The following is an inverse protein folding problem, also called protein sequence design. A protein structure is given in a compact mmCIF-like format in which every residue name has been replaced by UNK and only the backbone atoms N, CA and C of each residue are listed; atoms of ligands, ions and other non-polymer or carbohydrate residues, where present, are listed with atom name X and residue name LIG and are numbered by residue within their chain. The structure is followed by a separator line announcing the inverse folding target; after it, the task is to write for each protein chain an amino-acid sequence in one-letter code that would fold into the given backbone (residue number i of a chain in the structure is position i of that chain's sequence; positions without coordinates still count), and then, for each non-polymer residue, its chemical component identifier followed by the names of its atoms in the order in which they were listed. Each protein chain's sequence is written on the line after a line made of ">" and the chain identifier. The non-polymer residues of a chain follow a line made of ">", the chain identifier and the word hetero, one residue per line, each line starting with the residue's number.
data_IF_573509732213
#
_entry.id   IF_573509732213
#
_cell.length_a   1.000
_cell.length_b   1.000
_cell.length_c   1.000
_cell.angle_alpha   90.00
_cell.angle_beta   90.00
_cell.angle_gamma   90.00
#
_symmetry.space_group_name_H-M   'P 1'
#
loop_
_entity.id
_entity.type
_entity.pdbx_description
1 polymer ?
#
# COMPACT_ATOMS: atom_id res chain seq x y z
N UNK A 1 -0.53 29.71 -3.20
CA UNK A 1 -1.44 30.21 -4.96
C UNK A 1 -1.23 29.72 -6.05
N UNK A 2 -0.25 29.12 -6.14
CA UNK A 2 -0.47 29.09 -7.59
C UNK A 2 -0.65 27.36 -8.03
N UNK A 3 -0.61 26.46 -7.04
CA UNK A 3 -1.37 24.97 -7.40
C UNK A 3 -2.62 24.80 -7.23
N UNK A 4 -3.47 25.78 -6.70
CA UNK A 4 -4.54 25.63 -6.72
C UNK A 4 -5.20 26.42 -8.24
N UNK A 5 -4.68 26.67 -9.10
CA UNK A 5 -4.67 27.24 -10.41
C UNK A 5 -4.61 26.29 -11.53
N UNK A 6 -3.80 24.98 -10.90
CA UNK A 6 -3.47 24.32 -11.80
C UNK A 6 -4.49 23.18 -11.91
N UNK A 7 -5.05 22.84 -10.76
CA UNK A 7 -6.23 21.86 -10.70
C UNK A 7 -7.69 22.24 -11.34
N UNK A 8 -7.48 23.69 -11.51
CA UNK A 8 -9.31 24.04 -12.19
C UNK A 8 -8.76 23.78 -13.67
N UNK A 9 -7.37 23.75 -13.96
CA UNK A 9 -7.28 24.01 -15.66
C UNK A 9 -7.58 22.64 -16.10
N UNK A 10 -7.38 21.40 -15.34
CA UNK A 10 -7.11 20.36 -15.94
C UNK A 10 -8.82 19.12 -15.78
N UNK A 11 -10.10 20.08 -14.94
CA UNK A 11 -11.10 19.87 -14.80
C UNK A 11 -11.78 20.26 -16.27
N UNK A 12 -11.01 21.09 -17.04
CA UNK A 12 -12.01 21.92 -18.39
C UNK A 12 -11.94 21.35 -19.28
N UNK A 13 -10.75 20.18 -19.46
CA UNK A 13 -10.29 19.33 -20.54
C UNK A 13 -11.24 17.97 -20.52
N UNK A 14 -12.11 17.66 -19.88
CA UNK A 14 -12.96 16.78 -20.78
C UNK A 14 -13.43 16.65 -21.59
N UNK A 15 -13.23 16.36 -23.08
CA UNK A 15 -13.98 16.29 -24.18
C UNK A 15 -15.92 16.27 -24.21
N UNK A 16 -16.03 17.41 -25.12
CA UNK A 16 -16.94 17.41 -25.65
C UNK A 16 -17.34 16.34 -26.80
N UNK A 17 -17.69 15.57 -27.03
CA UNK A 17 -17.56 14.88 -28.24
C UNK A 17 -18.80 15.87 -29.09
N UNK A 18 -19.34 16.84 -29.92
CA UNK A 18 -19.53 17.27 -30.93
C UNK A 18 -20.04 16.30 -32.19
N UNK A 19 -21.08 15.75 -32.58
CA UNK A 19 -21.20 15.08 -33.32
C UNK A 19 -21.71 16.41 -34.77
N UNK A 20 -20.84 16.30 -35.60
CA UNK A 20 -21.15 16.99 -36.58
C UNK A 20 -22.08 16.31 -37.41
N UNK A 21 -23.54 17.05 -37.55
CA UNK A 21 -24.52 16.09 -38.43
C UNK A 21 -24.72 17.54 -39.75
N UNK A 22 -24.64 17.64 -40.72
CA UNK A 22 -24.82 18.76 -41.83
C UNK A 22 -25.94 18.82 -41.71
N UNK A 23 -26.57 20.37 -42.41
CA UNK A 23 -28.16 20.38 -42.32
C UNK A 23 -28.87 20.16 -43.80
N UNK A 24 -29.58 19.05 -44.24
CA UNK A 24 -30.17 18.98 -45.06
C UNK A 24 -31.95 19.30 -44.88
N UNK A 25 -31.86 20.54 -45.62
CA UNK A 25 -33.82 21.14 -46.09
C UNK A 25 -34.80 20.57 -45.17
N UNK A 26 -35.41 21.40 -44.23
CA UNK A 26 -36.77 21.55 -44.50
C UNK A 26 -37.50 20.99 -44.58
N UNK A 27 -38.47 20.60 -43.22
CA UNK A 27 -39.96 20.40 -43.55
C UNK A 27 -40.83 20.57 -41.76
N UNK A 28 -41.39 21.47 -41.87
CA UNK A 28 -42.40 21.24 -40.33
C UNK A 28 -42.99 20.55 -39.76
N UNK A 29 -42.64 20.29 -38.87
CA UNK A 29 -42.88 19.44 -37.81
C UNK A 29 -43.64 19.99 -36.22
N UNK A 30 -44.63 19.97 -36.27
CA UNK A 30 -45.13 20.99 -34.83
C UNK A 30 -44.23 20.66 -33.32
N UNK A 31 -43.77 21.31 -32.93
CA UNK A 31 -43.53 20.38 -31.43
C UNK A 31 -44.52 19.89 -30.43
N UNK A 32 -44.64 18.48 -30.69
CA UNK A 32 -45.27 17.69 -29.06
C UNK A 32 -44.99 18.09 -27.83
N UNK A 33 -45.11 19.08 -27.38
CA UNK A 33 -45.13 19.47 -26.04
C UNK A 33 -45.44 18.08 -25.09
N UNK A 34 -44.67 17.32 -24.65
CA UNK A 34 -44.65 16.36 -24.04
C UNK A 34 -44.29 17.26 -22.39
N UNK A 35 -45.59 17.45 -21.17
CA UNK A 35 -45.25 18.18 -20.25
C UNK A 35 -44.36 17.78 -19.76
N UNK A 36 -43.39 18.42 -19.20
CA UNK A 36 -42.08 18.32 -18.35
C UNK A 36 -42.59 17.57 -16.94
N UNK A 37 -42.23 16.75 -17.11
CA UNK A 37 -42.56 15.45 -15.46
C UNK A 37 -41.29 16.71 -14.74
N UNK A 38 -42.11 17.65 -13.19
CA UNK A 38 -41.84 17.85 -12.77
C UNK A 38 -41.17 16.95 -11.93
N UNK A 39 -39.69 17.17 -11.88
CA UNK A 39 -38.58 16.20 -11.03
C UNK A 39 -39.23 16.72 -9.57
N UNK A 40 -39.80 16.32 -9.12
CA UNK A 40 -39.86 16.86 -7.73
C UNK A 40 -38.49 16.29 -6.69
N UNK A 41 -37.65 17.45 -7.38
CA UNK A 41 -36.33 16.62 -6.14
C UNK A 41 -37.01 17.08 -4.52
N UNK A 42 -37.67 16.23 -4.30
CA UNK A 42 -37.17 15.57 -2.82
C UNK A 42 -36.42 16.55 -2.18
N UNK A 43 -36.94 17.70 -1.77
CA UNK A 43 -36.29 18.04 -0.24
C UNK A 43 -35.96 16.93 0.54
N UNK A 44 -34.75 16.15 0.13
CA UNK A 44 -34.41 15.37 1.31
C UNK A 44 -34.18 15.38 2.74
N UNK A 45 -35.13 15.95 3.62
CA UNK A 45 -35.86 16.34 4.57
C UNK A 45 -34.54 16.75 4.97
N UNK A 46 -33.60 17.80 5.28
CA UNK A 46 -32.47 18.59 6.05
C UNK A 46 -32.83 18.63 7.15
N UNK A 47 -34.25 18.57 7.75
CA UNK A 47 -34.71 18.09 9.38
C UNK A 47 -34.37 17.66 9.79
N UNK A 48 -34.03 16.08 9.37
CA UNK A 48 -34.10 15.35 10.30
C UNK A 48 -32.59 14.65 10.92
N UNK A 49 -31.91 15.23 10.43
CA UNK A 49 -30.11 15.40 10.87
C UNK A 49 -29.84 16.37 11.50
N UNK A 50 -30.17 17.28 12.10
CA UNK A 50 -29.79 18.41 12.88
C UNK A 50 -29.37 17.53 14.15
N UNK A 51 -28.18 18.46 14.94
CA UNK A 51 -27.39 17.94 15.82
C UNK A 51 -28.50 17.26 16.89
N UNK A 52 -29.44 18.52 17.03
CA UNK A 52 -30.29 18.31 18.46
C UNK A 52 -31.19 17.47 18.45
N UNK A 53 -31.50 16.53 17.26
CA UNK A 53 -32.53 15.41 16.79
C UNK A 53 -31.47 14.17 17.41
N UNK A 54 -30.17 14.04 16.86
CA UNK A 54 -29.29 12.71 16.92
C UNK A 54 -29.54 12.64 18.43
N UNK A 55 -28.92 13.65 19.20
CA UNK A 55 -28.67 14.08 20.70
C UNK A 55 -29.54 13.15 21.53
N UNK A 56 -31.09 13.73 20.94
CA UNK A 56 -32.00 13.14 21.66
C UNK A 56 -32.69 11.80 21.40
N UNK A 57 -32.56 11.44 20.23
CA UNK A 57 -32.45 10.18 19.72
C UNK A 57 -31.64 9.17 20.64
N UNK A 58 -30.04 9.49 20.61
CA UNK A 58 -29.09 8.58 21.13
C UNK A 58 -29.67 8.40 22.55
N UNK A 59 -30.27 9.53 23.26
CA UNK A 59 -30.37 9.64 24.85
C UNK A 59 -31.39 8.56 25.43
N UNK A 60 -32.35 8.36 23.57
CA UNK A 60 -33.67 7.54 24.29
C UNK A 60 -33.36 5.98 24.22
N UNK A 61 -31.90 5.43 23.29
CA UNK A 61 -31.52 4.33 23.28
C UNK A 61 -31.08 3.15 23.86
N UNK A 62 -31.59 1.92 23.97
CA UNK A 62 -31.31 1.00 25.00
C UNK A 62 -30.60 -0.66 24.80
N UNK A 63 -30.67 -0.63 23.31
CA UNK A 63 -30.59 -1.90 22.56
C UNK A 63 -28.97 -1.88 21.86
N UNK A 64 -28.35 -2.31 21.41
CA UNK A 64 -27.06 -2.43 20.50
C UNK A 64 -27.73 -2.63 19.22
N UNK A 65 -28.91 -3.32 18.42
CA UNK A 65 -29.60 -2.50 17.52
C UNK A 65 -30.03 -1.21 17.12
N UNK A 66 -30.74 -0.99 17.71
CA UNK A 66 -31.05 0.50 18.32
C UNK A 66 -30.08 1.57 17.95
N UNK A 67 -29.06 1.47 18.63
CA UNK A 67 -27.66 2.20 18.46
C UNK A 67 -27.05 2.02 17.02
N UNK A 68 -27.21 1.02 16.26
CA UNK A 68 -26.78 0.19 15.24
C UNK A 68 -27.23 0.95 14.07
N UNK A 69 -28.92 0.81 13.99
CA UNK A 69 -29.59 1.54 13.47
C UNK A 69 -29.34 2.79 13.42
N UNK A 70 -29.84 3.56 14.37
CA UNK A 70 -29.29 5.22 13.99
C UNK A 70 -28.06 5.69 13.82
N UNK A 71 -26.69 5.01 14.05
CA UNK A 71 -26.04 5.60 13.72
C UNK A 71 -25.44 5.30 12.33
N UNK A 72 -25.70 3.75 11.88
CA UNK A 72 -25.92 3.94 10.21
C UNK A 72 -26.67 4.41 9.53
N UNK A 73 -28.16 5.18 10.18
CA UNK A 73 -28.61 5.97 9.12
C UNK A 73 -27.49 7.21 9.24
N UNK A 74 -27.06 7.56 10.48
CA UNK A 74 -26.16 9.02 10.19
C UNK A 74 -25.02 8.76 9.90
N UNK A 75 -24.42 7.63 9.57
CA UNK A 75 -23.18 7.77 8.94
C UNK A 75 -23.63 7.83 7.23
N UNK A 76 -24.28 7.01 6.82
CA UNK A 76 -24.85 6.80 5.25
C UNK A 76 -25.61 8.83 5.01
N UNK A 77 -25.56 9.63 6.03
CA UNK A 77 -26.41 11.25 6.11
C UNK A 77 -24.93 11.89 6.60
N UNK A 78 -23.84 11.62 6.63
CA UNK A 78 -22.98 12.28 7.11
C UNK A 78 -23.08 13.58 6.31
N UNK A 79 -22.67 13.61 4.47
CA UNK A 79 -22.51 14.12 3.39
C UNK A 79 -23.58 15.91 3.50
N UNK A 80 -24.54 15.40 4.29
CA UNK A 80 -25.48 16.03 4.61
C UNK A 80 -25.59 17.15 6.08
N UNK A 81 -24.88 16.48 6.59
CA UNK A 81 -24.48 17.34 7.84
C UNK A 81 -23.31 18.81 7.85
N UNK A 82 -24.48 19.22 8.09
CA UNK A 82 -23.62 21.03 7.97
C UNK A 82 -23.21 21.88 9.56
N UNK A 83 -23.78 21.36 10.29
CA UNK A 83 -23.75 22.04 11.58
C UNK A 83 -23.22 21.27 12.82
N UNK A 84 -22.88 22.13 13.12
CA UNK A 84 -22.13 21.81 15.09
C UNK A 84 -21.00 20.77 14.64
N UNK A 85 -19.90 20.18 14.44
CA UNK A 85 -19.15 18.74 14.04
C UNK A 85 -18.54 18.77 15.62
N UNK A 86 -17.81 19.85 16.10
CA UNK A 86 -17.06 19.37 16.90
C UNK A 86 -18.23 19.30 18.29
N UNK A 87 -19.14 19.66 18.33
CA UNK A 87 -20.33 19.44 19.02
C UNK A 87 -20.55 18.45 19.05
N UNK A 88 -21.13 17.34 17.74
CA UNK A 88 -21.18 16.19 17.38
C UNK A 88 -20.11 14.92 17.67
N UNK A 89 -19.06 15.28 17.56
CA UNK A 89 -18.09 14.57 17.88
C UNK A 89 -17.55 14.36 19.49
N UNK A 90 -17.91 15.81 20.35
CA UNK A 90 -18.10 16.13 21.72
C UNK A 90 -19.20 15.25 22.54
N UNK A 91 -20.24 15.04 21.95
CA UNK A 91 -21.39 14.59 22.20
C UNK A 91 -21.68 12.50 22.01
N UNK A 92 -21.22 12.46 21.10
CA UNK A 92 -20.54 11.12 20.85
C UNK A 92 -20.06 10.22 21.66
N UNK A 93 -18.76 10.86 21.40
CA UNK A 93 -17.66 10.54 22.30
C UNK A 93 -18.03 10.33 24.29
N UNK A 94 -18.44 11.87 24.96
CA UNK A 94 -19.48 11.28 26.12
C UNK A 94 -20.16 10.15 26.00
N UNK A 95 -21.61 10.02 24.96
CA UNK A 95 -22.32 9.03 25.17
C UNK A 95 -21.48 7.56 25.06
N UNK A 96 -20.56 7.66 24.23
CA UNK A 96 -19.76 6.18 23.92
C UNK A 96 -19.00 6.00 25.45
N UNK A 97 -18.47 6.96 26.08
CA UNK A 97 -17.76 6.24 27.42
C UNK A 97 -18.85 6.16 28.20
N UNK A 98 -19.43 7.02 28.29
CA UNK A 98 -20.77 5.92 29.41
C UNK A 98 -21.33 5.04 29.37
N UNK A 99 -21.66 4.53 28.53
CA UNK A 99 -21.62 2.94 27.42
C UNK A 99 -20.94 1.85 27.68
N UNK A 100 -21.06 0.90 28.57
CA UNK A 100 -20.08 -0.12 28.90
C UNK A 100 -19.84 -1.38 28.17
N UNK A 101 -20.87 -1.24 27.37
CA UNK A 101 -20.83 -2.54 26.52
C UNK A 101 -19.88 -2.52 25.34
N UNK A 102 -18.65 -2.99 25.20
CA UNK A 102 -17.89 -3.01 23.85
C UNK A 102 -18.09 -2.95 22.96
N UNK A 103 -19.45 -3.92 22.25
CA UNK A 103 -19.81 -3.87 21.21
C UNK A 103 -20.29 -2.58 20.72
N UNK A 104 -21.51 -2.01 21.49
CA UNK A 104 -21.96 -0.41 21.57
C UNK A 104 -20.70 0.03 20.98
N UNK A 105 -19.74 0.65 21.89
CA UNK A 105 -18.54 1.33 21.87
C UNK A 105 -18.22 0.95 20.80
N UNK A 106 -17.82 0.05 20.05
CA UNK A 106 -17.11 0.03 18.82
C UNK A 106 -18.23 0.81 17.96
N UNK A 107 -19.31 0.45 18.01
CA UNK A 107 -20.23 1.32 16.98
C UNK A 107 -20.08 3.01 16.56
N UNK A 108 -20.04 3.46 17.85
CA UNK A 108 -19.38 5.13 18.08
C UNK A 108 -18.68 5.01 17.54
N UNK A 109 -17.30 4.71 18.18
CA UNK A 109 -15.94 4.86 17.30
C UNK A 109 -15.93 4.65 15.56
N UNK A 110 -16.50 3.48 15.46
CA UNK A 110 -16.84 3.49 13.79
C UNK A 110 -17.46 4.58 13.15
N UNK A 111 -18.74 5.10 13.76
CA UNK A 111 -19.26 6.59 12.81
C UNK A 111 -18.18 7.61 13.56
N UNK A 112 -17.36 7.94 14.49
CA UNK A 112 -16.61 8.41 14.73
C UNK A 112 -15.72 8.90 14.29
N UNK A 113 -15.19 7.34 13.50
CA UNK A 113 -14.10 7.04 12.43
C UNK A 113 -14.53 7.80 10.92
N UNK A 114 -15.91 7.46 10.46
CA UNK A 114 -16.46 7.69 9.10
C UNK A 114 -16.55 9.79 9.04
N UNK A 115 -17.06 9.52 10.49
CA UNK A 115 -16.83 11.32 10.92
C UNK A 115 -15.54 11.97 10.28
N UNK A 116 -14.63 11.38 11.14
CA UNK A 116 -13.30 12.04 10.72
C UNK A 116 -12.95 11.97 8.92
N UNK A 117 -13.12 10.73 8.47
CA UNK A 117 -12.89 10.93 6.70
C UNK A 117 -13.65 12.23 6.17
N UNK A 118 -15.08 12.32 6.52
CA UNK A 118 -15.52 13.05 5.54
C UNK A 118 -15.59 14.74 6.62
N UNK A 119 -15.16 15.13 7.75
CA UNK A 119 -14.68 15.92 8.26
C UNK A 119 -13.75 15.93 9.59
N UNK A 120 -12.77 16.13 8.71
CA UNK A 120 -11.17 15.92 9.74
C UNK A 120 -10.99 17.68 10.46
N UNK A 121 -10.83 17.33 11.35
CA UNK A 121 -10.94 18.04 12.71
C UNK A 121 -9.77 17.54 13.95
N UNK A 122 -9.28 18.75 13.63
CA UNK A 122 -8.38 18.08 15.44
C UNK A 122 -8.68 18.44 16.65
N UNK A 123 -9.51 17.80 16.91
CA UNK A 123 -10.20 18.18 18.63
C UNK A 123 -8.97 17.26 19.91
N UNK A 124 -8.40 17.68 20.28
CA UNK A 124 -7.32 17.73 21.07
C UNK A 124 -7.50 16.87 22.47
N UNK A 125 -8.73 17.81 23.24
CA UNK A 125 -9.00 17.13 23.99
C UNK A 125 -9.80 16.01 23.84
N UNK A 126 -10.89 15.69 22.53
CA UNK A 126 -11.17 14.28 22.50
C UNK A 126 -10.05 13.22 22.08
N UNK A 127 -8.88 13.83 21.31
CA UNK A 127 -7.86 12.80 20.79
C UNK A 127 -7.06 12.39 22.47
N UNK A 128 -7.16 13.04 23.40
CA UNK A 128 -7.04 12.99 24.83
C UNK A 128 -7.48 11.45 25.12
N UNK A 129 -8.90 12.41 25.46
CA UNK A 129 -9.94 11.80 25.91
C UNK A 129 -10.16 9.97 25.71
N UNK A 130 -9.95 9.87 24.19
CA UNK A 130 -9.79 8.52 23.04
C UNK A 130 -8.82 7.85 23.29
N UNK A 131 -7.70 8.44 23.78
CA UNK A 131 -5.99 8.01 24.30
C UNK A 131 -6.15 7.36 25.92
N UNK A 132 -6.86 7.97 26.47
CA UNK A 132 -7.20 7.43 27.82
C UNK A 132 -7.91 6.11 27.78
N UNK A 133 -8.75 5.99 26.94
CA UNK A 133 -9.67 4.97 26.63
C UNK A 133 -9.03 4.11 25.99
N UNK A 134 -7.93 3.99 25.06
CA UNK A 134 -7.62 2.72 24.65
C UNK A 134 -6.20 2.73 25.86
N UNK A 135 -5.96 3.27 26.79
CA UNK A 135 -5.16 2.42 27.88
C UNK A 135 -5.89 1.65 29.15
N UNK A 136 -7.22 2.32 28.84
CA UNK A 136 -8.22 1.43 29.85
C UNK A 136 -8.76 0.29 29.53
N UNK A 137 -9.26 -0.15 27.96
CA UNK A 137 -9.99 -1.03 27.68
C UNK A 137 -9.05 -2.17 27.51
N UNK A 138 -10.01 -3.42 28.06
CA UNK A 138 -9.83 -4.66 27.87
C UNK A 138 -9.79 -5.29 26.53
N UNK A 139 -11.09 -4.62 25.45
CA UNK A 139 -11.91 -5.31 24.87
C UNK A 139 -11.02 -5.26 23.11
N UNK A 140 -10.29 -6.27 22.74
CA UNK A 140 -9.85 -5.96 21.88
C UNK A 140 -10.56 -5.47 20.54
N UNK A 141 -11.92 -5.54 20.66
CA UNK A 141 -12.99 -4.53 19.37
C UNK A 141 -12.77 -3.15 19.51
N UNK A 142 -12.96 -2.86 21.05
CA UNK A 142 -12.46 -1.94 21.13
C UNK A 142 -11.18 -1.22 20.34
N UNK A 143 -10.27 -1.36 21.36
CA UNK A 143 -8.68 -1.50 20.98
C UNK A 143 -8.09 -1.01 19.21
N UNK A 144 -9.06 -2.18 18.55
CA UNK A 144 -8.69 -2.71 17.33
C UNK A 144 -9.15 -1.60 16.77
N UNK A 145 -10.95 -0.91 16.79
CA UNK A 145 -11.70 0.31 16.42
C UNK A 145 -10.84 1.89 16.55
N UNK A 146 -10.31 1.70 17.68
CA UNK A 146 -9.39 2.99 18.69
C UNK A 146 -8.22 3.08 17.37
N UNK A 147 -7.89 1.99 17.62
CA UNK A 147 -6.47 2.12 16.39
C UNK A 147 -6.79 2.36 15.25
N UNK A 148 -7.71 2.31 14.91
CA UNK A 148 -8.46 2.17 13.04
C UNK A 148 -8.69 4.01 13.33
N UNK A 149 -9.26 4.30 14.28
CA UNK A 149 -9.68 5.90 14.70
C UNK A 149 -8.68 6.90 14.21
N UNK A 150 -7.16 6.35 15.22
CA UNK A 150 -6.04 7.25 15.38
C UNK A 150 -5.42 7.38 13.73
N UNK A 151 -5.29 6.18 13.14
CA UNK A 151 -5.05 5.82 11.93
C UNK A 151 -5.52 6.99 11.12
N UNK A 152 -7.09 6.92 10.89
CA UNK A 152 -7.24 8.21 10.13
C UNK A 152 -7.32 9.44 10.72
N UNK A 153 -7.15 9.44 11.80
CA UNK A 153 -6.75 10.91 11.96
C UNK A 153 -5.09 11.33 11.79
N UNK A 154 -4.76 10.63 12.29
CA UNK A 154 -3.12 10.78 12.07
C UNK A 154 -3.28 10.80 10.40
N UNK A 155 -3.94 10.38 9.11
CA UNK A 155 -3.49 10.83 7.75
C UNK A 155 -3.85 12.19 8.10
N UNK A 156 -4.28 12.70 8.52
CA UNK A 156 -4.98 14.75 8.51
C UNK A 156 -3.50 15.45 9.35
N UNK A 157 -2.49 15.20 9.72
CA UNK A 157 -1.64 16.06 10.57
C UNK A 157 -2.31 16.12 11.89
N UNK A 158 -1.44 16.25 13.11
CA UNK A 158 -1.67 16.49 14.12
C UNK A 158 -0.54 17.10 14.67
N UNK A 159 -1.15 18.45 15.22
CA UNK A 159 -0.35 19.22 15.52
C UNK A 159 1.03 19.39 17.38
N UNK A 160 -0.07 18.44 17.80
CA UNK A 160 0.47 18.01 19.35
C UNK A 160 1.09 16.95 18.79
N UNK A 161 2.99 17.46 19.37
CA UNK A 161 3.77 16.92 19.28
C UNK A 161 4.13 15.72 20.73
N UNK A 162 3.54 15.97 21.79
CA UNK A 162 3.58 15.29 23.10
C UNK A 162 2.29 14.35 22.85
N UNK A 163 1.15 14.18 22.17
CA UNK A 163 0.27 13.39 21.90
C UNK A 163 0.67 12.20 20.67
N UNK A 164 0.90 13.21 19.57
CA UNK A 164 1.49 12.07 18.63
C UNK A 164 2.92 10.86 19.35
N UNK A 165 3.52 11.39 19.51
CA UNK A 165 4.91 10.97 20.37
C UNK A 165 4.15 9.42 21.38
N UNK A 166 2.97 9.78 22.30
CA UNK A 166 2.70 9.29 23.17
C UNK A 166 1.71 8.26 22.19
N UNK A 167 1.30 8.37 21.25
CA UNK A 167 0.09 7.50 20.17
C UNK A 167 1.13 6.37 19.63
N UNK A 168 2.20 7.37 19.63
CA UNK A 168 3.62 6.26 18.44
C UNK A 168 4.14 5.30 19.56
N UNK A 169 4.16 5.45 20.58
CA UNK A 169 4.76 4.45 21.87
C UNK A 169 3.50 3.50 22.55
N UNK A 170 2.43 4.25 22.08
CA UNK A 170 1.00 3.37 22.33
C UNK A 170 1.10 1.53 21.03
N UNK A 171 1.30 2.48 19.67
CA UNK A 171 1.25 1.93 18.84
C UNK A 171 2.43 0.62 18.84
N UNK A 172 3.34 1.08 18.73
CA UNK A 172 4.88 -0.14 19.13
C UNK A 172 4.32 -0.91 20.19
N UNK A 173 4.08 -0.60 21.41
CA UNK A 173 3.32 -1.51 22.38
C UNK A 173 2.76 -2.24 21.80
N UNK A 174 1.23 -1.78 21.12
CA UNK A 174 0.36 -2.90 20.78
C UNK A 174 0.97 -3.53 19.15
N UNK A 175 1.78 -3.19 18.75
CA UNK A 175 2.32 -4.30 17.65
C UNK A 175 2.97 -5.31 17.71
N UNK A 176 3.25 -5.78 19.59
CA UNK A 176 3.69 -6.81 20.13
C UNK A 176 2.13 -7.96 20.55
N UNK A 177 1.44 -7.25 20.38
CA UNK A 177 0.13 -7.54 20.80
C UNK A 177 -0.45 -9.49 21.00
N UNK A 178 -1.16 -9.74 21.61
CA UNK A 178 -1.60 -11.24 21.44
C UNK A 178 -2.58 -11.75 20.31
N UNK A 179 -3.02 -10.80 19.78
CA UNK A 179 -4.02 -10.86 18.67
C UNK A 179 -3.85 -10.00 17.56
N UNK A 180 -3.22 -10.69 16.77
CA UNK A 180 -2.42 -10.48 14.75
C UNK A 180 -3.78 -9.04 14.95
N UNK A 181 -4.76 -8.86 14.88
CA UNK A 181 -5.90 -7.81 14.45
C UNK A 181 -5.22 -6.70 15.14
N UNK A 182 -4.91 -6.73 16.04
CA UNK A 182 -4.35 -5.59 16.82
C UNK A 182 -2.89 -4.92 16.38
N UNK A 183 -1.94 -6.24 16.07
CA UNK A 183 -0.73 -5.65 15.44
C UNK A 183 -0.83 -5.46 14.65
N UNK A 184 -1.67 -5.60 13.62
CA UNK A 184 -2.22 -5.10 12.26
C UNK A 184 -2.93 -3.42 12.43
N UNK A 185 -3.41 -3.43 12.84
CA UNK A 185 -3.54 -2.24 13.37
C UNK A 185 -2.68 -1.25 13.70
N UNK A 186 -1.69 -1.86 14.70
CA UNK A 186 -0.72 -0.89 15.00
C UNK A 186 -0.10 -0.50 14.47
N UNK A 187 0.71 -1.09 13.24
CA UNK A 187 1.61 -1.12 12.57
C UNK A 187 0.97 0.13 11.36
N UNK A 188 -0.52 -0.51 10.94
CA UNK A 188 -1.02 1.03 10.06
C UNK A 188 -1.01 2.29 10.45
N UNK A 189 -1.08 2.37 12.13
CA UNK A 189 -1.20 3.31 13.30
C UNK A 189 0.56 3.72 13.17
N UNK A 190 1.45 3.24 12.94
CA UNK A 190 2.72 3.72 13.72
C UNK A 190 3.30 4.27 11.94
N UNK A 191 2.62 3.53 10.50
CA UNK A 191 3.03 4.10 9.49
C UNK A 191 2.49 5.43 9.16
N UNK A 192 1.34 5.87 9.62
CA UNK A 192 0.95 6.70 9.70
C UNK A 192 1.40 8.19 10.46
N UNK A 193 1.76 7.40 11.97
CA UNK A 193 2.36 8.87 12.47
C UNK A 193 4.13 8.91 12.28
N UNK A 194 4.37 7.66 11.90
CA UNK A 194 5.86 8.15 11.13
C UNK A 194 5.92 8.70 10.23
N UNK A 195 5.25 9.09 9.14
CA UNK A 195 4.85 10.53 8.31
C UNK A 195 4.99 11.82 8.60
N UNK A 196 4.80 12.12 10.26
CA UNK A 196 4.02 12.92 10.70
C UNK A 196 5.16 14.00 10.81
N UNK A 197 5.36 15.45 10.38
CA UNK A 197 6.69 16.00 10.41
C UNK A 197 6.65 16.07 12.33
N UNK A 198 5.67 16.17 12.73
CA UNK A 198 5.66 16.66 14.60
C UNK A 198 5.76 15.42 15.44
N UNK A 199 5.96 14.54 14.80
CA UNK A 199 6.76 13.13 15.67
C UNK A 199 8.34 13.67 15.71
N UNK A 200 8.95 13.42 16.96
CA UNK A 200 10.73 13.18 16.94
C UNK A 200 11.17 12.32 16.40
N UNK A 201 12.77 12.60 15.78
CA UNK A 201 13.49 11.61 15.31
C UNK A 201 13.51 10.41 15.77
N UNK A 202 14.03 10.54 17.32
CA UNK A 202 13.90 9.37 17.61
C UNK A 202 12.68 8.23 17.88
N UNK A 203 11.68 8.42 17.97
CA UNK A 203 10.30 8.06 18.01
C UNK A 203 10.51 7.61 16.76
N UNK A 204 10.76 8.41 15.73
CA UNK A 204 10.87 7.52 14.12
C UNK A 204 11.73 6.49 13.77
N UNK A 205 12.75 6.57 14.68
CA UNK A 205 14.24 5.67 14.75
C UNK A 205 13.63 4.09 15.33
N UNK A 206 12.82 4.55 16.36
CA UNK A 206 12.14 3.06 17.21
C UNK A 206 11.11 2.86 16.15
N UNK A 207 10.33 3.53 15.48
CA UNK A 207 9.05 2.85 14.62
C UNK A 207 9.95 1.92 13.85
N UNK A 208 11.06 2.55 13.10
CA UNK A 208 11.66 1.52 12.22
C UNK A 208 12.59 0.45 12.35
N UNK A 209 13.22 0.60 13.65
CA UNK A 209 13.45 -0.87 14.39
C UNK A 209 12.27 -1.70 14.79
N UNK A 210 11.21 -1.05 15.18
CA UNK A 210 10.09 -1.40 15.34
C UNK A 210 9.46 -2.78 14.28
N UNK A 211 9.60 -2.12 13.22
CA UNK A 211 8.91 -2.25 12.04
C UNK A 211 9.97 -3.39 11.59
N UNK A 212 11.21 -3.44 11.02
CA UNK A 212 12.74 -4.12 10.95
C UNK A 212 12.12 -5.29 11.45
N UNK A 213 12.20 -5.28 13.03
CA UNK A 213 12.46 -6.14 13.78
C UNK A 213 10.82 -7.14 13.44
N UNK A 214 9.69 -6.35 12.67
CA UNK A 214 8.18 -7.42 12.87
C UNK A 214 8.19 -8.04 11.31
N UNK A 215 9.24 -7.64 10.43
CA UNK A 215 9.10 -8.63 8.70
C UNK A 215 9.91 -9.83 9.17
N UNK A 216 10.36 -9.89 10.41
CA UNK A 216 10.27 -11.64 11.30
C UNK A 216 9.69 -12.45 11.63
N UNK A 217 8.40 -11.86 11.99
CA UNK A 217 7.22 -12.40 12.60
C UNK A 217 6.81 -13.44 11.86
N UNK A 218 6.76 -14.95 12.71
CA UNK A 218 5.42 -15.89 12.02
C UNK A 218 4.15 -16.08 11.61
N UNK A 219 3.21 -14.84 11.80
CA UNK A 219 2.58 -14.35 10.79
C UNK A 219 2.41 -13.80 9.78
N UNK A 220 2.60 -14.26 8.41
CA UNK A 220 2.71 -13.28 7.33
C UNK A 220 1.80 -12.09 6.93
N UNK A 221 0.54 -12.54 7.55
CA UNK A 221 -0.31 -11.21 7.66
C UNK A 221 0.54 -9.71 8.05
N UNK A 222 0.99 -10.20 9.05
CA UNK A 222 2.10 -9.04 10.09
C UNK A 222 2.98 -8.92 9.47
N UNK A 223 3.88 -10.07 8.70
CA UNK A 223 4.98 -9.29 8.21
C UNK A 223 4.62 -8.41 7.04
N UNK A 224 3.53 -8.95 6.35
CA UNK A 224 3.23 -8.16 5.04
C UNK A 224 2.33 -6.71 5.54
N UNK A 225 2.17 -6.39 6.40
CA UNK A 225 1.76 -5.56 6.52
C UNK A 225 2.82 -4.37 7.79
N UNK A 226 3.84 -5.11 8.35
CA UNK A 226 5.32 -4.00 8.61
C UNK A 226 5.95 -3.67 7.57
N UNK A 227 5.81 -5.04 6.45
CA UNK A 227 6.82 -4.24 5.09
C UNK A 227 6.24 -3.19 4.14
N UNK A 228 4.96 -3.26 4.12
CA UNK A 228 3.57 -2.26 3.29
C UNK A 228 4.47 -0.84 4.07
N UNK A 229 4.76 -0.95 5.50
CA UNK A 229 4.41 0.35 6.73
C UNK A 229 5.79 0.44 6.10
N UNK A 230 7.19 -0.04 5.91
CA UNK A 230 8.30 0.44 5.72
C UNK A 230 8.60 1.01 4.21
N UNK A 231 7.79 0.16 3.55
CA UNK A 231 7.69 1.26 2.29
C UNK A 231 6.84 2.80 2.08
N UNK A 232 5.72 2.42 2.67
CA UNK A 232 4.88 3.38 2.99
C UNK A 232 5.87 4.67 3.41
N UNK A 233 6.39 4.22 4.59
CA UNK A 233 7.89 5.71 4.61
C UNK A 233 8.78 5.58 3.95
N UNK A 234 9.26 4.57 3.58
CA UNK A 234 10.04 5.33 2.39
C UNK A 234 9.73 6.16 1.02
N UNK A 235 8.41 5.72 0.97
CA UNK A 235 8.23 6.87 -0.03
C UNK A 235 8.15 8.08 -0.02
N UNK A 236 8.25 8.52 1.45
CA UNK A 236 8.43 9.70 2.22
C UNK A 236 9.75 10.01 2.18
N UNK A 237 10.79 9.61 2.13
CA UNK A 237 12.14 9.60 2.45
C UNK A 237 12.64 9.36 3.69
N UNK A 238 11.69 8.61 4.47
CA UNK A 238 11.79 8.72 5.73
C UNK A 238 12.36 6.88 6.14
N UNK A 239 13.69 7.39 6.96
CA UNK A 239 14.20 5.79 7.36
C UNK A 239 14.64 4.96 6.25
N UNK A 240 15.03 5.29 5.10
CA UNK A 240 16.01 4.83 4.25
C UNK A 240 17.07 4.83 5.17
N UNK A 241 17.64 3.53 5.14
CA UNK A 241 18.77 3.44 4.99
C UNK A 241 19.21 1.91 4.79
N UNK A 242 20.57 1.70 3.89
CA UNK A 242 21.39 0.65 3.16
C UNK A 242 21.82 -0.54 3.40
N UNK A 243 21.72 -0.69 5.52
CA UNK A 243 21.86 -1.60 5.79
C UNK A 243 20.53 -2.39 6.10
N UNK A 244 19.35 -1.71 5.95
CA UNK A 244 17.64 -2.66 5.30
C UNK A 244 17.83 -3.35 4.03
N UNK A 245 18.56 -3.07 3.34
CA UNK A 245 18.83 -3.93 2.21
C UNK A 245 18.98 -5.65 2.37
N UNK A 246 19.63 -5.70 3.53
CA UNK A 246 19.74 -7.75 3.44
C UNK A 246 18.25 -7.79 3.92
N UNK A 247 17.59 -7.34 5.05
CA UNK A 247 16.30 -7.51 5.62
C UNK A 247 15.59 -7.82 4.10
N UNK A 248 15.51 -7.08 3.16
CA UNK A 248 14.55 -6.77 1.83
C UNK A 248 14.97 -8.34 1.08
N UNK A 249 16.40 -8.56 1.11
CA UNK A 249 16.42 -10.17 0.07
C UNK A 249 16.27 -11.12 1.01
N UNK A 250 16.20 -11.08 2.50
CA UNK A 250 15.19 -12.32 2.89
C UNK A 250 13.92 -12.33 2.80
N UNK A 251 12.85 -11.09 2.58
CA UNK A 251 12.02 -11.04 2.19
C UNK A 251 11.00 -11.34 0.68
N UNK A 252 12.72 -11.54 -0.32
CA UNK A 252 12.26 -11.99 -1.47
C UNK A 252 12.23 -13.67 -1.71
N UNK A 253 12.37 -14.08 -0.50
CA UNK A 253 12.41 -15.80 -0.48
C UNK A 253 10.82 -16.16 0.39
N UNK A 254 10.06 -15.47 0.76
CA UNK A 254 9.58 -15.44 1.20
C UNK A 254 8.53 -16.29 0.72
N UNK A 255 7.48 -17.26 1.94
CA UNK A 255 6.67 -17.88 0.94
C UNK A 255 5.36 -16.99 0.46
N UNK A 256 4.85 -16.72 0.83
CA UNK A 256 3.67 -15.52 0.28
C UNK A 256 4.19 -14.26 -0.66
N UNK A 257 3.62 -14.51 -1.77
CA UNK A 257 3.71 -13.62 -3.15
C UNK A 257 3.41 -12.42 -2.94
N UNK A 258 2.93 -11.88 -1.74
CA UNK A 258 2.67 -10.58 -1.18
C UNK A 258 3.71 -10.07 0.02
N UNK A 259 4.70 -10.50 0.04
CA UNK A 259 5.84 -9.99 0.84
C UNK A 259 7.14 -10.29 -0.12
N UNK A 260 7.22 -10.99 -1.09
CA UNK A 260 7.91 -10.64 -1.82
C UNK A 260 8.06 -9.77 -3.02
N UNK A 261 6.48 -9.64 -3.30
CA UNK A 261 6.30 -7.98 -3.93
C UNK A 261 6.46 -7.11 -3.46
N UNK A 262 6.12 -6.99 -1.88
CA UNK A 262 6.42 -5.51 -1.55
C UNK A 262 8.00 -5.13 -1.33
N UNK A 263 8.71 -6.37 -1.03
CA UNK A 263 10.34 -6.62 -1.07
C UNK A 263 10.80 -5.92 -2.26
N UNK A 264 10.16 -6.41 -3.13
CA UNK A 264 10.69 -5.88 -4.50
C UNK A 264 10.43 -4.54 -4.84
N UNK A 265 9.08 -3.99 -3.97
CA UNK A 265 9.21 -2.57 -4.05
C UNK A 265 10.19 -1.58 -2.96
N UNK A 266 10.51 -2.24 -1.96
CA UNK A 266 11.55 -1.70 -0.54
C UNK A 266 12.75 -1.39 -1.50
N UNK A 267 12.96 -2.34 -1.93
CA UNK A 267 15.04 -2.69 -2.94
C UNK A 267 14.46 -1.47 -4.09
N UNK A 268 13.49 -1.60 -4.63
CA UNK A 268 13.22 -0.30 -6.03
C UNK A 268 13.58 0.92 -5.39
N UNK A 269 13.09 1.14 -4.13
CA UNK A 269 12.60 2.38 -3.90
C UNK A 269 14.23 2.76 -2.80
N UNK A 270 15.05 2.12 -2.58
CA UNK A 270 16.28 1.51 -1.95
C UNK A 270 17.77 2.18 -2.87
N UNK A 271 17.29 1.49 -4.82
CA UNK A 271 18.24 1.92 -5.36
C UNK A 271 17.98 2.86 -6.22
N UNK A 272 16.47 3.76 -6.48
CA UNK A 272 16.62 4.66 -6.53
C UNK A 272 17.04 5.96 -5.88
N UNK A 273 17.10 6.04 -4.44
CA UNK A 273 17.32 7.03 -3.99
C UNK A 273 18.91 6.66 -3.52
N UNK A 274 19.53 5.88 -3.65
CA UNK A 274 20.57 5.45 -3.38
C UNK A 274 21.51 4.38 -4.66
N UNK A 275 21.22 4.84 -5.60
CA UNK A 275 21.90 4.04 -6.59
C UNK A 275 23.47 4.28 -6.49
N UNK A 276 24.23 4.78 -6.52
CA UNK A 276 25.73 5.08 -6.27
C UNK A 276 26.08 3.77 -5.16
N UNK A 277 25.26 3.54 -3.80
CA UNK A 277 25.95 3.03 -3.20
C UNK A 277 26.48 1.75 -3.39
N UNK A 278 27.52 0.78 -2.59
CA UNK A 278 27.62 -0.12 -3.06
C UNK A 278 27.69 -0.76 -1.63
N UNK A 279 27.01 -2.12 -1.77
CA UNK A 279 26.24 -3.21 -0.81
C UNK A 279 27.55 -4.15 -1.33
N UNK A 280 28.14 -5.31 -0.10
CA UNK A 280 28.94 -5.95 0.12
C UNK A 280 28.12 -7.33 -0.95
N UNK A 281 29.03 -7.57 -1.92
CA UNK A 281 28.66 -8.54 -2.44
C UNK A 281 28.59 -9.65 -1.67
N UNK A 282 27.18 -10.43 -1.55
CA UNK A 282 27.37 -11.40 -1.07
C UNK A 282 28.47 -12.77 -2.04
N UNK A 283 29.63 -13.38 -1.58
CA UNK A 283 29.96 -14.10 -2.19
C UNK A 283 30.11 -14.63 -3.34
N UNK A 284 30.31 -14.22 -4.14
CA UNK A 284 30.62 -15.02 -5.97
C UNK A 284 30.74 -13.51 -6.97
N UNK A 285 31.30 -12.75 -7.38
CA UNK A 285 32.11 -12.19 -8.10
C UNK A 285 32.79 -11.46 -8.49
N UNK A 286 33.71 -11.20 -9.13
CA UNK A 286 34.68 -9.54 -9.14
C UNK A 286 34.23 -8.74 -8.82
N UNK A 287 35.75 -7.77 -8.81
CA UNK A 287 35.55 -6.31 -8.24
C UNK A 287 35.56 -5.58 -9.85
N UNK A 288 34.66 -4.97 -9.86
CA UNK A 288 34.61 -3.40 -11.05
C UNK A 288 33.62 -3.21 -11.37
N UNK A 289 32.85 -1.89 -10.88
CA UNK A 289 31.54 -1.53 -11.43
C UNK A 289 30.44 -2.36 -11.11
N UNK A 290 29.91 -3.80 -11.22
CA UNK A 290 28.91 -4.37 -10.63
C UNK A 290 28.29 -4.26 -9.44
N UNK A 291 28.66 -3.73 -8.26
CA UNK A 291 29.00 -3.40 -7.22
C UNK A 291 27.99 -2.21 -6.73
N UNK A 292 27.59 -1.22 -7.73
CA UNK A 292 26.59 -0.38 -7.83
C UNK A 292 25.11 -1.14 -7.16
N UNK A 293 24.27 -0.56 -6.04
CA UNK A 293 23.03 -1.08 -5.76
C UNK A 293 21.86 -0.95 -6.57
N UNK A 294 22.01 0.45 -7.51
CA UNK A 294 20.83 -0.11 -8.92
C UNK A 294 21.40 -1.34 -9.99
N UNK A 295 22.09 -1.41 -9.77
CA UNK A 295 22.38 -2.71 -10.68
C UNK A 295 22.63 -3.89 -9.88
N UNK A 296 22.76 -4.08 -8.93
CA UNK A 296 22.68 -5.34 -8.28
C UNK A 296 21.27 -5.86 -7.81
N UNK A 297 19.90 -4.75 -7.76
CA UNK A 297 18.75 -4.80 -7.74
C UNK A 297 18.09 -4.86 -8.88
N UNK A 298 18.53 -4.19 -10.25
CA UNK A 298 18.24 -4.59 -11.42
C UNK A 298 18.43 -5.91 -11.63
N UNK A 299 19.38 -6.82 -11.00
CA UNK A 299 19.26 -8.09 -11.67
C UNK A 299 18.15 -9.04 -10.71
N UNK A 300 18.30 -9.00 -9.64
CA UNK A 300 17.20 -9.19 -8.33
C UNK A 300 15.50 -9.13 -9.21
N UNK A 301 15.44 -7.79 -9.56
CA UNK A 301 14.22 -7.16 -10.10
C UNK A 301 13.79 -8.12 -11.49
N UNK A 302 15.40 -8.81 -12.28
CA UNK A 302 14.67 -9.52 -13.40
C UNK A 302 14.55 -10.99 -13.18
N UNK A 303 15.00 -11.09 -11.91
CA UNK A 303 14.75 -12.57 -11.20
C UNK A 303 13.80 -12.80 -11.10
N UNK A 304 12.96 -11.89 -10.38
CA UNK A 304 11.61 -12.05 -10.18
C UNK A 304 10.32 -12.19 -10.99
N UNK A 305 11.05 -11.16 -12.49
CA UNK A 305 9.89 -11.96 -13.47
C UNK A 305 9.73 -13.53 -13.89
N UNK A 306 10.52 -14.52 -13.37
CA UNK A 306 10.16 -15.25 -13.04
C UNK A 306 9.66 -15.58 -11.83
N UNK A 307 9.18 -15.21 -10.92
CA UNK A 307 8.34 -15.54 -9.48
C UNK A 307 7.41 -16.77 -10.06
N UNK A 308 7.14 -17.27 -9.17
CA UNK A 308 5.61 -18.60 -9.47
C UNK A 308 4.13 -17.89 -9.59
N UNK A 309 4.22 -16.41 -8.91
CA UNK A 309 2.63 -15.60 -8.78
C UNK A 309 2.80 -14.26 -9.50
N UNK A 310 1.84 -14.56 -10.60
CA UNK A 310 1.78 -13.17 -11.97
C UNK A 310 2.06 -11.97 -11.64
N UNK A 311 1.42 -11.57 -10.26
CA UNK A 311 1.24 -10.45 -9.74
C UNK A 311 2.84 -9.74 -9.04
N UNK A 312 4.02 -10.35 -8.90
CA UNK A 312 5.22 -10.20 -8.47
C UNK A 312 5.40 -10.14 -9.64
N UNK A 313 5.47 -10.87 -10.86
CA UNK A 313 6.01 -10.75 -12.01
C UNK A 313 5.72 -9.41 -12.90
N UNK A 314 4.16 -9.24 -12.78
CA UNK A 314 3.68 -8.20 -13.71
C UNK A 314 4.29 -6.88 -12.80
N UNK A 315 4.45 -6.97 -11.62
CA UNK A 315 5.39 -5.56 -10.72
C UNK A 315 6.44 -5.54 -11.07
N UNK A 316 8.00 -6.72 -11.49
CA UNK A 316 8.60 -6.96 -11.59
C UNK A 316 9.46 -6.48 -12.48
N UNK A 317 8.61 -6.38 -14.06
CA UNK A 317 8.39 -6.47 -15.49
C UNK A 317 8.28 -4.54 -15.29
N UNK A 318 7.17 -3.80 -14.51
CA UNK A 318 7.18 -2.64 -14.11
C UNK A 318 8.34 -1.94 -13.66
N UNK A 319 9.21 -2.52 -12.71
CA UNK A 319 10.20 -2.22 -11.93
C UNK A 319 11.16 -2.00 -13.03
N UNK A 320 11.40 -2.94 -13.72
CA UNK A 320 13.21 -2.97 -15.04
C UNK A 320 12.78 -1.50 -15.51
N UNK A 321 11.85 -1.20 -16.21
CA UNK A 321 11.44 -0.38 -16.76
C UNK A 321 11.77 1.32 -16.39
N UNK A 322 11.55 1.30 -14.82
CA UNK A 322 11.52 2.36 -14.44
C UNK A 322 12.78 2.77 -13.79
N UNK A 323 13.58 1.20 -13.08
CA UNK A 323 15.26 0.97 -13.37
C UNK A 323 15.92 1.71 -14.36
N UNK A 324 15.96 1.22 -15.65
CA UNK A 324 16.52 1.77 -16.67
C UNK A 324 16.54 3.45 -16.78
N UNK A 325 16.00 3.70 -16.03
CA UNK A 325 15.29 5.43 -15.95
C UNK A 325 15.79 5.96 -14.99
N UNK A 326 17.07 5.27 -13.74
CA UNK A 326 17.63 6.03 -13.01
C UNK A 326 18.75 5.60 -12.90
N UNK A 327 19.60 5.09 -14.02
CA UNK A 327 21.02 4.59 -14.06
C UNK A 327 21.66 3.44 -13.83
N UNK A 328 20.61 2.45 -14.11
CA UNK A 328 21.12 0.99 -14.17
C UNK A 328 22.20 0.81 -15.68
N UNK A 329 23.03 0.07 -15.45
CA UNK A 329 24.62 -0.11 -16.35
C UNK A 329 24.05 -0.49 -17.55
N UNK A 330 23.82 0.14 -18.95
CA UNK A 330 23.50 -0.07 -20.22
C UNK A 330 23.91 -1.07 -20.73
N UNK A 331 25.42 -1.92 -20.19
CA UNK A 331 25.40 -2.91 -20.91
C UNK A 331 24.94 -3.98 -19.89
N UNK A 332 24.72 -4.23 -18.44
CA UNK A 332 23.60 -4.83 -18.06
C UNK A 332 22.51 -5.12 -18.55
N UNK A 333 21.70 -3.40 -18.78
CA UNK A 333 20.14 -4.35 -19.76
C UNK A 333 20.53 -4.57 -21.16
N UNK A 334 21.78 -4.21 -21.62
CA UNK A 334 21.73 -5.12 -23.14
C UNK A 334 21.82 -6.61 -22.58
N UNK A 335 23.22 -7.64 -21.82
CA UNK A 335 22.69 -8.69 -21.10
C UNK A 335 22.03 -8.87 -20.81
N UNK A 336 20.55 -8.78 -19.80
CA UNK A 336 19.51 -8.93 -19.67
C UNK A 336 18.46 -9.62 -20.31
N UNK A 337 18.56 -8.35 -21.66
CA UNK A 337 17.92 -8.43 -23.08
C UNK A 337 18.26 -9.42 -24.07
N UNK A 338 19.62 -9.74 -24.39
CA UNK A 338 20.00 -10.53 -25.30
C UNK A 338 19.70 -11.86 -25.33
N UNK A 339 19.07 -12.04 -26.24
CA UNK A 339 18.32 -13.52 -26.82
C UNK A 339 19.84 -14.09 -27.15
N UNK A 340 20.74 -14.20 -27.50
CA UNK A 340 22.17 -14.56 -27.55
C UNK A 340 22.78 -15.78 -26.53
N UNK A 341 22.59 -15.08 -25.41
CA UNK A 341 22.63 -15.41 -24.05
C UNK A 341 21.88 -16.62 -23.80
N UNK A 342 20.49 -16.62 -23.98
CA UNK A 342 19.42 -17.37 -23.88
C UNK A 342 19.83 -19.02 -24.93
N UNK A 343 20.36 -18.45 -26.25
CA UNK A 343 20.58 -19.62 -26.71
C UNK A 343 21.86 -20.64 -26.09
N UNK A 344 22.66 -19.58 -25.26
CA UNK A 344 23.76 -20.60 -24.48
C UNK A 344 23.53 -21.30 -23.57
N UNK A 345 22.13 -20.40 -22.78
CA UNK A 345 21.62 -20.82 -21.79
C UNK A 345 20.92 -22.28 -21.67
N UNK A 346 19.88 -22.55 -22.92
CA UNK A 346 19.34 -23.57 -23.06
C UNK A 346 20.48 -24.82 -24.25
N UNK A 347 21.25 -24.65 -24.60
CA UNK A 347 22.35 -25.61 -25.08
C UNK A 347 22.74 -26.35 -24.05
N UNK A 348 23.21 -25.20 -23.06
CA UNK A 348 23.35 -26.01 -21.78
C UNK A 348 22.85 -26.40 -20.99
N UNK A 349 21.65 -26.32 -20.77
CA UNK A 349 20.62 -27.01 -19.84
C UNK A 349 20.40 -28.48 -20.42
N UNK A 350 20.22 -28.66 -22.32
CA UNK A 350 20.58 -29.35 -22.91
C UNK A 350 21.44 -30.20 -22.85
N UNK A 351 22.80 -29.69 -22.67
CA UNK A 351 24.19 -30.52 -22.73
C UNK A 351 23.49 -31.04 -21.30
N UNK A 352 23.53 -30.30 -20.37
CA UNK A 352 23.55 -31.51 -18.95
C UNK A 352 22.52 -32.01 -18.70
N UNK A 353 21.43 -31.90 -19.47
CA UNK A 353 20.32 -33.05 -19.72
C UNK A 353 20.44 -34.38 -20.41
N UNK A 354 21.67 -33.96 -21.49
CA UNK A 354 21.91 -34.95 -22.65
C UNK A 354 23.02 -35.88 -21.29
N UNK A 355 24.36 -35.00 -20.93
CA UNK A 355 24.95 -35.38 -19.71
C UNK A 355 24.48 -36.52 -18.89
N UNK A 356 23.26 -35.73 -18.29
CA UNK A 356 22.27 -37.00 -17.00
C UNK A 356 21.85 -38.07 -17.90
N UNK A 357 21.34 -37.93 -19.39
CA UNK A 357 20.96 -38.92 -20.08
C UNK A 357 21.79 -40.07 -20.96
N UNK A 358 23.24 -39.52 -21.02
CA UNK A 358 24.59 -40.08 -21.38
C UNK A 358 24.92 -41.17 -20.39
N UNK A 359 25.16 -40.24 -18.85
CA UNK A 359 25.44 -41.13 -17.75
C UNK A 359 24.96 -42.22 -17.34
N UNK A 360 23.61 -42.75 -18.38
CA UNK A 360 23.41 -44.25 -18.70
C UNK A 360 23.98 -44.94 -19.85
N UNK A 361 24.69 -44.20 -20.54
CA UNK A 361 25.33 -44.57 -21.70
C UNK A 361 27.21 -44.18 -21.89
N UNK A 362 27.79 -44.96 -21.73
CA UNK A 362 29.48 -44.89 -21.31
C UNK A 362 29.36 -44.45 -23.22
N UNK A 363 30.61 -43.60 -23.25
CA UNK A 363 31.80 -43.11 -24.37
C UNK A 363 31.05 -42.42 -25.90
N UNK A 364 31.03 -40.87 -25.18
CA UNK A 364 31.85 -40.05 -26.61
C UNK A 364 32.59 -39.00 -25.85
N UNK A 365 33.82 -38.64 -25.94
CA UNK A 365 34.19 -37.31 -26.15
C UNK A 365 33.47 -36.33 -26.57
N UNK A 366 32.88 -35.21 -25.71
CA UNK A 366 32.76 -33.78 -26.61
C UNK A 366 34.39 -32.80 -25.70
N UNK A 367 34.81 -32.29 -27.24
CA UNK A 367 35.54 -31.27 -27.21
C UNK A 367 35.17 -30.07 -26.16
N UNK A 368 36.20 -29.73 -25.60
CA UNK A 368 36.43 -28.34 -24.48
C UNK A 368 35.90 -27.02 -25.18
N UNK A 369 34.81 -26.26 -24.95
CA UNK A 369 34.75 -25.12 -24.97
C UNK A 369 34.48 -24.74 -23.81
N UNK A 370 35.90 -24.41 -22.68
CA UNK A 370 36.14 -23.89 -21.47
C UNK A 370 35.42 -22.44 -21.45
N UNK A 371 34.27 -22.24 -21.36
CA UNK A 371 33.69 -20.78 -20.85
C UNK A 371 33.61 -21.15 -19.76
N UNK A 372 34.12 -20.13 -18.99
CA UNK A 372 34.34 -20.03 -17.47
C UNK A 372 33.11 -20.24 -16.51
N UNK A 373 32.77 -21.03 -16.03
CA UNK A 373 31.14 -21.28 -15.89
C UNK A 373 30.64 -20.54 -14.77
N UNK A 374 31.66 -19.63 -13.78
CA UNK A 374 31.58 -19.03 -12.61
C UNK A 374 30.78 -18.02 -13.06
N UNK A 375 31.51 -17.38 -14.60
CA UNK A 375 31.29 -16.18 -14.91
C UNK A 375 29.97 -16.04 -15.54
N UNK A 376 29.17 -17.05 -15.19
CA UNK A 376 27.91 -16.81 -15.87
C UNK A 376 26.67 -16.85 -14.65
N UNK A 377 25.59 -16.16 -14.38
CA UNK A 377 25.02 -16.46 -13.10
C UNK A 377 24.07 -17.09 -14.37
N UNK A 378 23.39 -18.20 -13.88
CA UNK A 378 21.95 -19.34 -14.64
C UNK A 378 20.86 -18.80 -14.07
N UNK A 379 20.28 -18.31 -14.79
CA UNK A 379 18.63 -18.58 -14.16
C UNK A 379 18.18 -18.80 -15.30
N UNK A 380 17.64 -20.33 -14.84
CA UNK A 380 16.96 -21.43 -15.84
C UNK A 380 16.07 -20.78 -16.72
N UNK A 381 15.04 -19.48 -16.70
CA UNK A 381 14.67 -18.66 -17.22
C UNK A 381 15.12 -17.46 -17.62
N UNK A 382 16.20 -17.21 -18.49
CA UNK A 382 16.63 -15.96 -18.70
C UNK A 382 15.90 -14.72 -18.08
N UNK A 383 16.45 -13.66 -17.88
CA UNK A 383 15.00 -12.42 -17.48
C UNK A 383 13.94 -12.21 -19.06
N UNK A 384 14.91 -12.05 -19.98
CA UNK A 384 14.36 -12.47 -21.37
C UNK A 384 13.03 -13.00 -21.53
N UNK A 385 13.17 -14.19 -21.37
CA UNK A 385 12.29 -15.23 -21.86
C UNK A 385 11.07 -15.50 -21.03
N UNK A 386 11.34 -15.14 -19.33
CA UNK A 386 10.26 -14.57 -19.00
C UNK A 386 9.48 -13.47 -19.41
N UNK A 387 10.16 -12.73 -19.74
CA UNK A 387 9.15 -11.14 -20.34
C UNK A 387 8.80 -10.96 -21.96
N UNK A 388 9.02 -12.41 -22.48
CA UNK A 388 8.53 -12.61 -23.41
C UNK A 388 7.20 -14.03 -23.16
N UNK A 389 7.74 -14.59 -22.30
CA UNK A 389 6.09 -15.36 -21.71
C UNK A 389 5.30 -14.68 -21.03
N UNK A 390 5.93 -13.92 -20.32
CA UNK A 390 4.86 -12.76 -19.48
C UNK A 390 3.76 -11.87 -20.50
N UNK A 391 4.80 -11.92 -21.61
CA UNK A 391 3.60 -10.83 -22.96
C UNK A 391 2.83 -11.90 -23.09
N UNK A 392 3.09 -12.73 -23.58
CA UNK A 392 2.23 -14.20 -24.25
C UNK A 392 1.17 -14.84 -23.34
N UNK A 393 1.49 -14.49 -22.21
CA UNK A 393 0.52 -15.00 -21.28
C UNK A 393 -0.55 -14.05 -20.81
N UNK A 394 -0.46 -13.07 -21.09
CA UNK A 394 -1.55 -11.95 -21.03
C UNK A 394 -2.35 -11.75 -22.42
N UNK A 395 -1.65 -12.03 -23.10
CA UNK A 395 -2.19 -11.91 -24.52
C UNK A 395 -3.16 -13.36 -24.58
N UNK A 396 -2.79 -14.32 -24.70
CA UNK A 396 -3.21 -15.17 -24.42
C UNK A 396 -4.69 -15.72 -23.30
N UNK A 397 -4.50 -14.85 -22.18
CA UNK A 397 -5.90 -15.13 -21.24
C UNK A 397 -6.75 -14.07 -21.43
N UNK A 398 -6.57 -13.35 -22.63
CA UNK A 398 -7.67 -12.56 -23.32
C UNK A 398 -8.40 -13.14 -24.60
N UNK A 399 -8.66 -14.27 -24.57
CA UNK A 399 -9.54 -14.83 -25.97
C UNK A 399 -10.57 -15.97 -24.92
#
# INVERSE_FOLDING_TARGET
>A
MALKKRILQNINQSETVQFYVKPQSTSTLEPIIVPAHKIRVLELSTKYWRFTNLQKRLQTLSTLQEYTQVLIEFTNRLILFKECIEDCYTMLVQQMIRLTDPNIQVIFINALTAMQKIFPTENNEIVKELTHLLKQTTSIKVTGSLLTYFSVLSSMYLSDKELTSTLAKYAIQYSIDSHIRIQICALKLLGKLGQMPSIDETVKSDIINKLLETIEHDDPCVRAEALRTIVMLYKCEIGLNLPHYNYFLECLQDHYSEIRLTACEALFLLAINMPESSVPLSSLTAPNDESKLINQVFRLVCDQTNDEAKNVRVQAMQMIGKLCRHGVDINLVHQTLDKKLLRITKRKELIAKVEQLDSEMEDIAVHDVTVDAESVSITAIGPCGALISGLEDEYSGNE
#
